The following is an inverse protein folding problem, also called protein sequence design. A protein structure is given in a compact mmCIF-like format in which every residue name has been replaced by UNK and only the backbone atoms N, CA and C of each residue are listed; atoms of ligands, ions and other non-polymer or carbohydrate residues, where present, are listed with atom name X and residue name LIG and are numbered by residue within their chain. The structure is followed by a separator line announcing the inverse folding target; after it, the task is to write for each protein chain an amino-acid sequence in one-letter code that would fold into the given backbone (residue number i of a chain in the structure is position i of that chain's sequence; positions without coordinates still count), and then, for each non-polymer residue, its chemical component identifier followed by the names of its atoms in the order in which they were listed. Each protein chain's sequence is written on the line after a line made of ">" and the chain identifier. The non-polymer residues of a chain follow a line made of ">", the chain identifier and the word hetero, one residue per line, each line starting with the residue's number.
data_IF_023647061020
#
_entry.id   IF_023647061020
#
_cell.length_a   1.000
_cell.length_b   1.000
_cell.length_c   1.000
_cell.angle_alpha   90.00
_cell.angle_beta   90.00
_cell.angle_gamma   90.00
#
_symmetry.space_group_name_H-M   'P 1'
#
loop_
_entity.id
_entity.type
_entity.pdbx_description
1 polymer ?
#
# COMPACT_ATOMS: atom_id res chain seq x y z
N UNK A 1 -43.80 19.51 -16.36
CA UNK A 1 -43.31 18.56 -14.77
C UNK A 1 -42.43 17.16 -15.63
N UNK A 2 -42.39 17.22 -17.07
CA UNK A 2 -41.70 15.87 -17.51
C UNK A 2 -39.94 16.12 -17.37
N UNK A 3 -39.46 17.11 -17.71
CA UNK A 3 -38.36 17.33 -18.09
C UNK A 3 -37.39 17.55 -16.61
N UNK A 4 -38.11 18.26 -15.57
CA UNK A 4 -36.88 18.08 -14.41
C UNK A 4 -37.30 16.54 -13.73
N UNK A 5 -37.89 15.91 -13.98
CA UNK A 5 -37.89 14.13 -13.26
C UNK A 5 -36.06 13.80 -14.04
N UNK A 6 -36.19 14.31 -14.89
CA UNK A 6 -35.15 13.26 -16.11
C UNK A 6 -33.88 14.45 -15.67
N UNK A 7 -33.44 15.57 -15.31
CA UNK A 7 -32.68 16.28 -14.82
C UNK A 7 -31.96 16.13 -13.60
N UNK A 8 -33.16 15.89 -12.76
CA UNK A 8 -32.63 14.82 -11.33
C UNK A 8 -32.07 13.76 -11.46
N UNK A 9 -32.26 12.81 -12.39
CA UNK A 9 -31.86 11.78 -12.43
C UNK A 9 -30.59 11.50 -13.13
N UNK A 10 -30.59 12.56 -14.03
CA UNK A 10 -28.77 12.66 -14.69
C UNK A 10 -28.04 13.17 -13.51
N UNK A 11 -28.46 14.09 -12.74
CA UNK A 11 -27.50 14.41 -11.61
C UNK A 11 -27.63 13.00 -10.80
N UNK A 12 -28.28 12.30 -10.33
CA UNK A 12 -27.59 11.23 -9.35
C UNK A 12 -27.10 10.50 -9.60
N UNK A 13 -27.59 9.79 -11.21
CA UNK A 13 -26.32 9.53 -12.06
C UNK A 13 -24.95 10.16 -12.07
N UNK A 14 -24.95 11.10 -12.60
CA UNK A 14 -23.29 11.70 -12.43
C UNK A 14 -23.25 11.77 -10.76
N UNK A 15 -23.79 12.24 -9.73
CA UNK A 15 -22.76 11.74 -8.33
C UNK A 15 -22.52 10.06 -8.03
N UNK A 16 -23.21 9.40 -8.35
CA UNK A 16 -22.59 7.33 -8.48
C UNK A 16 -21.73 7.52 -9.29
N UNK A 17 -21.67 8.32 -10.52
CA UNK A 17 -20.27 8.38 -11.29
C UNK A 17 -19.08 8.62 -10.22
N UNK A 18 -19.21 9.66 -10.27
CA UNK A 18 -18.16 10.66 -9.42
C UNK A 18 -17.78 9.72 -7.76
N UNK A 19 -18.58 9.17 -7.28
CA UNK A 19 -18.52 8.48 -5.93
C UNK A 19 -17.87 7.38 -6.09
N UNK A 20 -18.18 6.60 -7.38
CA UNK A 20 -17.52 5.28 -7.65
C UNK A 20 -15.99 5.46 -7.75
N UNK A 21 -15.89 6.37 -9.01
CA UNK A 21 -14.68 7.04 -9.35
C UNK A 21 -13.68 7.07 -8.08
N UNK A 22 -14.20 8.42 -6.96
CA UNK A 22 -13.36 8.30 -5.98
C UNK A 22 -12.88 6.98 -5.36
N UNK A 23 -13.52 6.22 -5.48
CA UNK A 23 -13.68 4.93 -4.32
C UNK A 23 -12.47 3.95 -5.11
N UNK A 24 -12.73 3.98 -6.61
CA UNK A 24 -11.84 3.36 -6.82
C UNK A 24 -9.94 3.64 -7.09
N UNK A 25 -10.25 5.08 -7.39
CA UNK A 25 -8.66 5.63 -7.00
C UNK A 25 -8.23 5.44 -5.77
N UNK A 26 -8.76 5.84 -4.59
CA UNK A 26 -8.79 5.51 -3.48
C UNK A 26 -8.00 4.04 -3.29
N UNK A 27 -8.76 3.25 -3.85
CA UNK A 27 -8.17 1.72 -3.60
C UNK A 27 -6.99 1.70 -4.82
N UNK A 28 -6.75 2.50 -5.63
CA UNK A 28 -5.49 2.14 -6.27
C UNK A 28 -4.37 2.56 -5.94
N UNK A 29 -4.59 3.89 -5.13
CA UNK A 29 -4.02 4.47 -4.45
C UNK A 29 -2.82 3.64 -2.99
N UNK A 30 -3.90 2.59 -2.08
CA UNK A 30 -3.73 1.90 -0.91
C UNK A 30 -2.99 0.95 -1.98
N UNK A 31 -3.16 -0.02 -3.02
CA UNK A 31 -2.82 -0.87 -3.30
C UNK A 31 -1.00 -0.73 -3.95
N UNK A 32 -0.97 0.97 -4.62
CA UNK A 32 0.38 1.44 -4.69
C UNK A 32 1.14 1.20 -3.66
N UNK A 33 0.55 1.65 -2.51
CA UNK A 33 1.22 2.36 -0.99
C UNK A 33 1.65 0.81 -0.78
N UNK A 34 0.72 -0.21 -0.67
CA UNK A 34 1.53 -1.64 -0.16
C UNK A 34 2.16 -2.27 -1.17
N UNK A 35 2.35 -2.17 -2.56
CA UNK A 35 3.30 -2.73 -2.95
C UNK A 35 4.38 -1.98 -3.20
N UNK A 36 4.87 -0.40 -2.37
CA UNK A 36 5.48 -0.08 -2.40
C UNK A 36 6.32 -0.49 -0.96
N UNK A 37 5.67 -0.78 0.03
CA UNK A 37 6.09 -1.28 1.36
C UNK A 37 6.47 -2.67 1.19
N UNK A 38 5.66 -3.50 0.70
CA UNK A 38 6.36 -4.94 0.27
C UNK A 38 7.61 -5.23 -0.73
N UNK A 39 7.96 -4.15 -1.69
CA UNK A 39 8.72 -3.82 -2.44
C UNK A 39 9.91 -3.06 -1.53
N UNK A 40 9.80 -2.39 -0.83
CA UNK A 40 10.89 -1.58 0.16
C UNK A 40 11.08 -2.57 1.49
N UNK A 41 10.45 -3.48 2.07
CA UNK A 41 10.65 -3.70 3.09
C UNK A 41 11.53 -5.52 3.08
N UNK A 42 11.92 -6.03 1.97
CA UNK A 42 12.48 -7.30 1.50
C UNK A 42 14.58 -6.67 2.09
N UNK A 43 14.65 -6.21 3.04
CA UNK A 43 16.38 -6.20 3.34
C UNK A 43 16.48 -7.65 3.21
N UNK A 44 17.74 -7.78 2.11
CA UNK A 44 18.56 -9.32 2.61
C UNK A 44 19.44 -8.77 3.59
N UNK A 45 20.15 -9.39 4.64
CA UNK A 45 21.58 -9.12 5.04
C UNK A 45 21.85 -10.96 4.81
N UNK A 46 23.20 -11.35 4.45
CA UNK A 46 24.05 -11.70 4.20
C UNK A 46 25.42 -11.44 5.10
N UNK A 47 25.76 -12.62 6.35
CA UNK A 47 27.13 -12.25 6.67
C UNK A 47 27.46 -13.57 6.74
N UNK A 48 28.81 -13.70 7.66
CA UNK A 48 29.78 -14.87 7.36
C UNK A 48 29.03 -15.60 8.60
N UNK A 49 28.53 -14.93 10.09
CA UNK A 49 28.15 -15.24 11.25
C UNK A 49 27.01 -14.45 11.67
N UNK A 50 25.79 -15.19 12.12
CA UNK A 50 24.69 -14.64 12.96
C UNK A 50 24.58 -15.15 14.17
N UNK A 51 24.63 -14.45 14.91
CA UNK A 51 24.62 -14.27 17.14
C UNK A 51 23.21 -13.80 17.26
N UNK A 52 21.96 -14.43 17.82
CA UNK A 52 20.90 -13.80 18.39
C UNK A 52 21.32 -13.65 19.83
N UNK A 53 21.27 -12.46 20.05
CA UNK A 53 21.70 -11.91 22.09
C UNK A 53 19.69 -11.49 22.33
N UNK A 54 19.74 -12.58 22.84
CA UNK A 54 17.87 -13.18 23.70
C UNK A 54 18.31 -11.91 24.95
N UNK A 55 19.23 -11.54 25.77
CA UNK A 55 19.35 -10.23 26.48
C UNK A 55 18.92 -8.88 26.44
N UNK A 56 19.24 -8.84 24.88
CA UNK A 56 18.81 -7.79 23.85
C UNK A 56 18.17 -7.58 22.97
N UNK A 57 17.61 -8.56 22.81
CA UNK A 57 17.06 -9.31 21.24
C UNK A 57 17.35 -8.72 20.51
N UNK A 58 18.67 -9.11 20.08
CA UNK A 58 19.14 -8.40 18.89
C UNK A 58 19.72 -9.56 17.91
N UNK A 59 19.85 -9.01 16.88
CA UNK A 59 20.63 -10.38 15.87
C UNK A 59 22.30 -9.09 15.38
N UNK A 60 23.13 -10.13 15.37
CA UNK A 60 24.60 -9.74 15.60
C UNK A 60 25.05 -9.99 14.50
N UNK A 61 25.67 -9.44 13.33
CA UNK A 61 25.99 -10.14 12.12
C UNK A 61 27.19 -9.57 12.28
N UNK A 62 28.50 -10.93 12.19
CA UNK A 62 29.72 -10.64 11.93
C UNK A 62 29.98 -11.18 11.02
N UNK A 63 31.98 -11.14 10.71
CA UNK A 63 32.51 -11.08 9.09
C UNK A 63 32.03 -10.65 8.25
N UNK A 64 32.08 -10.80 6.64
CA UNK A 64 31.67 -10.09 5.64
C UNK A 64 30.19 -9.75 5.51
N UNK A 65 29.61 -8.79 5.67
CA UNK A 65 28.48 -8.30 5.87
C UNK A 65 27.78 -7.70 4.64
N UNK A 66 26.70 -8.25 3.76
CA UNK A 66 26.48 -7.46 2.65
C UNK A 66 24.92 -7.26 3.10
N UNK A 67 24.17 -5.94 2.63
CA UNK A 67 22.78 -5.50 2.69
C UNK A 67 22.06 -5.32 1.52
N UNK A 68 21.29 -5.96 0.99
CA UNK A 68 20.88 -5.84 -0.05
C UNK A 68 19.56 -5.79 -0.43
#
# INVERSE_FOLDING_TARGET
>A
MKNSKKFYFSRFLLILIILSLIIFLSFCASAQEEKKETEESVVNIQADNVIYDKSTDKMIFEGNVIIT
#
